data_IF_838922527525
#
_entry.id   IF_838922527525
#
_cell.length_a   1.000
_cell.length_b   1.000
_cell.length_c   1.000
_cell.angle_alpha   90.00
_cell.angle_beta   90.00
_cell.angle_gamma   90.00
#
_symmetry.space_group_name_H-M   'P 1'
#
loop_
_entity.id
_entity.type
_entity.pdbx_description
1 polymer ?
#
# COMPACT_ATOMS: atom_id res chain seq x y z
N UNK A 1 -26.82 -51.56 -41.95
CA UNK A 1 -27.37 -51.02 -40.76
C UNK A 1 -26.52 -49.40 -40.90
N UNK A 2 -27.31 -48.60 -40.92
CA UNK A 2 -27.05 -46.95 -40.89
C UNK A 2 -26.86 -46.04 -40.00
N UNK A 3 -25.95 -46.27 -39.37
CA UNK A 3 -25.40 -45.22 -38.24
C UNK A 3 -25.21 -43.73 -38.90
N UNK A 4 -26.61 -42.90 -38.29
CA UNK A 4 -26.51 -41.49 -38.45
C UNK A 4 -26.08 -40.82 -37.43
N UNK A 5 -24.61 -40.21 -37.87
CA UNK A 5 -23.94 -39.46 -36.72
C UNK A 5 -24.66 -37.72 -36.88
N UNK A 6 -25.25 -37.63 -35.93
CA UNK A 6 -25.80 -36.24 -34.86
C UNK A 6 -24.73 -35.34 -35.37
N UNK A 7 -24.55 -34.54 -35.91
CA UNK A 7 -23.98 -33.12 -35.68
C UNK A 7 -24.50 -32.34 -34.93
N UNK A 8 -24.05 -32.01 -33.59
CA UNK A 8 -24.33 -31.11 -32.86
C UNK A 8 -23.85 -29.84 -33.47
N UNK A 9 -24.64 -28.95 -34.01
CA UNK A 9 -23.99 -27.57 -34.09
C UNK A 9 -23.92 -26.38 -33.06
N UNK A 10 -23.42 -26.22 -32.38
CA UNK A 10 -23.01 -25.42 -31.23
C UNK A 10 -23.17 -23.85 -31.98
N UNK A 11 -24.49 -23.17 -31.93
CA UNK A 11 -25.11 -21.73 -31.61
C UNK A 11 -24.29 -20.98 -31.08
N UNK A 12 -23.33 -20.80 -31.25
CA UNK A 12 -22.55 -19.32 -30.55
C UNK A 12 -22.92 -18.12 -30.53
N UNK A 13 -24.44 -18.38 -29.75
CA UNK A 13 -25.00 -16.79 -29.47
C UNK A 13 -24.27 -16.45 -27.79
N UNK A 14 -23.07 -15.82 -27.95
CA UNK A 14 -22.57 -15.47 -27.00
C UNK A 14 -23.15 -14.11 -26.52
N UNK A 15 -24.23 -14.02 -26.33
CA UNK A 15 -24.67 -12.49 -26.02
C UNK A 15 -23.37 -11.82 -24.92
N UNK A 16 -22.30 -11.21 -25.23
CA UNK A 16 -20.92 -10.72 -24.04
C UNK A 16 -22.63 -9.11 -23.98
N UNK A 17 -22.44 -9.40 -22.70
CA UNK A 17 -23.58 -8.81 -22.15
C UNK A 17 -22.76 -7.25 -21.83
N UNK A 18 -22.47 -6.57 -22.86
CA UNK A 18 -22.66 -5.11 -23.27
C UNK A 18 -22.83 -4.49 -21.59
N UNK A 19 -22.29 -4.10 -20.39
CA UNK A 19 -22.83 -3.87 -19.44
C UNK A 19 -23.11 -2.22 -20.00
N UNK A 20 -23.84 -1.28 -19.61
CA UNK A 20 -24.04 -0.12 -19.90
C UNK A 20 -22.85 0.57 -19.00
N UNK A 21 -22.02 1.66 -19.29
CA UNK A 21 -20.85 2.55 -18.88
C UNK A 21 -21.34 2.80 -17.37
N UNK A 22 -20.71 2.70 -16.42
CA UNK A 22 -21.69 3.03 -14.70
C UNK A 22 -21.95 4.55 -15.12
N UNK A 23 -22.93 4.97 -14.41
CA UNK A 23 -23.33 6.33 -14.24
C UNK A 23 -22.97 6.93 -13.19
N UNK A 24 -22.50 8.06 -12.64
CA UNK A 24 -22.52 8.82 -11.64
C UNK A 24 -22.61 8.27 -10.45
N UNK A 25 -23.81 7.80 -9.84
CA UNK A 25 -24.83 7.25 -8.93
C UNK A 25 -23.55 6.42 -8.78
N UNK A 26 -23.86 5.11 -9.69
CA UNK A 26 -23.09 3.96 -9.51
C UNK A 26 -21.74 4.21 -9.51
N UNK A 27 -21.38 5.08 -9.57
CA UNK A 27 -19.09 5.34 -9.58
C UNK A 27 -19.29 5.86 -7.80
N UNK A 28 -20.35 6.93 -7.67
CA UNK A 28 -20.16 7.13 -6.12
C UNK A 28 -20.82 6.53 -5.33
N UNK A 29 -21.76 5.64 -5.68
CA UNK A 29 -21.97 4.55 -4.48
C UNK A 29 -20.45 3.59 -4.28
N UNK A 30 -19.93 3.23 -5.58
CA UNK A 30 -18.48 2.24 -5.03
C UNK A 30 -17.68 2.52 -4.42
N UNK A 31 -17.40 4.33 -4.49
CA UNK A 31 -16.47 4.93 -3.90
C UNK A 31 -16.67 4.94 -2.24
N UNK A 32 -17.97 5.37 -2.00
CA UNK A 32 -18.69 5.25 -0.33
C UNK A 32 -18.66 3.87 0.16
N UNK A 33 -18.94 3.03 -0.77
CA UNK A 33 -18.50 1.17 0.36
C UNK A 33 -17.29 0.80 -0.01
N UNK A 34 -16.26 1.47 -0.73
CA UNK A 34 -14.47 1.68 -0.36
C UNK A 34 -14.49 2.39 1.07
N UNK A 35 -15.17 3.59 0.87
CA UNK A 35 -14.44 4.51 2.21
C UNK A 35 -14.91 3.58 3.48
N UNK A 36 -16.48 3.16 3.51
CA UNK A 36 -16.71 3.14 4.36
C UNK A 36 -15.86 1.55 5.22
N UNK A 37 -15.07 1.15 4.67
CA UNK A 37 -14.28 0.08 5.15
C UNK A 37 -13.15 0.34 5.80
N UNK A 38 -12.66 1.31 4.83
CA UNK A 38 -11.22 2.36 5.65
C UNK A 38 -10.60 3.47 4.53
N UNK A 39 -10.11 4.37 5.20
CA UNK A 39 -9.53 5.34 4.56
C UNK A 39 -8.48 4.73 2.81
N UNK A 40 -8.95 5.42 1.72
CA UNK A 40 -8.64 5.06 0.56
C UNK A 40 -7.81 6.37 0.11
N UNK A 41 -7.04 6.47 -0.72
CA UNK A 41 -6.56 7.58 -1.79
C UNK A 41 -7.27 7.61 -2.54
N UNK A 42 -7.21 9.17 -3.41
CA UNK A 42 -7.74 9.53 -4.48
C UNK A 42 -7.45 8.34 -5.72
N UNK A 43 -5.85 8.24 -5.91
CA UNK A 43 -5.58 7.29 -6.57
C UNK A 43 -6.02 6.14 -6.55
N UNK A 44 -6.36 5.44 -5.54
CA UNK A 44 -7.06 3.60 -5.39
C UNK A 44 -8.18 4.08 -5.82
N UNK A 45 -9.13 5.03 -5.43
CA UNK A 45 -10.42 5.57 -6.17
C UNK A 45 -10.53 5.58 -7.10
N UNK A 46 -9.74 6.25 -7.87
CA UNK A 46 -9.92 6.38 -9.60
C UNK A 46 -9.38 4.79 -10.07
N UNK A 47 -8.29 4.14 -9.85
CA UNK A 47 -7.61 3.29 -10.56
C UNK A 47 -8.98 2.33 -10.08
N UNK A 48 -9.93 1.83 -9.30
CA UNK A 48 -10.77 0.97 -8.83
C UNK A 48 -12.37 1.57 -9.53
N UNK A 49 -12.49 2.55 -9.87
CA UNK A 49 -13.59 3.16 -10.75
C UNK A 49 -13.41 3.11 -12.15
N UNK A 50 -12.08 3.46 -12.52
CA UNK A 50 -11.45 2.71 -13.90
C UNK A 50 -11.56 1.37 -14.39
N UNK A 51 -11.27 0.44 -13.10
CA UNK A 51 -11.83 -1.00 -13.74
C UNK A 51 -12.73 -1.59 -14.03
N UNK A 52 -13.79 -0.84 -13.30
CA UNK A 52 -15.26 -1.01 -13.51
C UNK A 52 -15.93 -0.76 -14.88
N UNK A 53 -14.67 0.39 -15.52
CA UNK A 53 -15.18 1.25 -16.87
C UNK A 53 -16.06 2.46 -16.63
N UNK A 54 -15.64 3.12 -15.48
CA UNK A 54 -16.09 4.42 -15.52
C UNK A 54 -15.61 5.73 -16.35
N UNK A 55 -15.84 6.20 -17.16
CA UNK A 55 -15.58 7.45 -17.50
C UNK A 55 -14.82 8.45 -16.67
N UNK A 56 -13.52 9.03 -17.34
CA UNK A 56 -12.48 9.83 -16.66
C UNK A 56 -13.44 10.89 -15.98
N UNK A 57 -13.88 11.52 -17.13
CA UNK A 57 -14.51 13.40 -16.01
C UNK A 57 -15.39 12.55 -15.22
N UNK A 58 -16.24 11.42 -15.46
CA UNK A 58 -17.27 11.34 -14.16
C UNK A 58 -16.37 11.10 -12.55
N UNK A 59 -15.22 10.36 -13.13
CA UNK A 59 -14.48 9.43 -11.54
C UNK A 59 -14.24 11.31 -11.40
N UNK A 60 -13.25 12.16 -11.66
CA UNK A 60 -12.57 13.12 -11.00
C UNK A 60 -13.64 13.90 -10.15
N UNK A 61 -15.28 13.75 -11.16
CA UNK A 61 -16.22 14.69 -10.47
C UNK A 61 -16.54 14.02 -9.18
N UNK A 62 -16.52 12.62 -9.31
CA UNK A 62 -17.41 11.99 -7.79
C UNK A 62 -15.73 12.16 -6.57
N UNK A 63 -14.42 12.22 -7.47
CA UNK A 63 -13.53 11.66 -6.16
C UNK A 63 -13.62 13.60 -5.40
N UNK A 64 -14.08 14.84 -6.22
CA UNK A 64 -13.75 15.93 -5.69
C UNK A 64 -14.90 16.12 -5.51
N UNK A 65 -16.21 15.76 -5.32
CA UNK A 65 -17.23 16.04 -4.68
C UNK A 65 -17.00 14.68 -2.84
N UNK A 66 -16.54 14.01 -3.12
CA UNK A 66 -15.92 13.11 -1.76
C UNK A 66 -15.42 14.14 -0.97
N UNK A 67 -13.91 14.87 -1.84
CA UNK A 67 -12.93 15.53 -1.13
C UNK A 67 -13.64 16.49 -0.76
N UNK A 68 -14.66 17.56 -1.16
CA UNK A 68 -15.44 18.73 -0.56
C UNK A 68 -16.59 18.11 0.28
N UNK A 69 -16.78 17.18 0.42
CA UNK A 69 -17.38 16.54 1.51
C UNK A 69 -16.78 15.79 2.83
N UNK A 70 -15.63 16.37 2.91
CA UNK A 70 -14.36 15.38 3.71
C UNK A 70 -14.68 13.97 3.96
N UNK A 71 -15.29 13.40 2.53
CA UNK A 71 -15.35 12.13 2.53
C UNK A 71 -13.90 10.65 2.27
N UNK A 72 -13.47 11.79 1.53
CA UNK A 72 -12.18 11.54 1.37
C UNK A 72 -11.40 12.01 1.40
N UNK A 73 -10.00 12.03 1.79
CA UNK A 73 -8.87 12.76 2.03
C UNK A 73 -7.45 11.64 2.12
N UNK A 74 -6.53 12.02 1.28
CA UNK A 74 -5.20 11.57 0.76
C UNK A 74 -4.30 12.18 2.56
N UNK A 75 -4.30 12.96 2.97
CA UNK A 75 -3.66 13.32 4.52
C UNK A 75 -4.09 11.93 5.11
N UNK A 76 -4.86 11.80 5.35
CA UNK A 76 -5.69 10.77 6.42
C UNK A 76 -5.67 9.52 5.83
N UNK A 77 -5.77 8.95 4.48
CA UNK A 77 -5.09 7.98 4.15
C UNK A 77 -3.71 7.51 3.96
N UNK A 78 -2.59 8.82 4.14
CA UNK A 78 -1.23 8.69 4.47
C UNK A 78 -0.98 8.19 5.60
N UNK A 79 -1.80 8.89 6.74
CA UNK A 79 -1.08 8.93 8.43
C UNK A 79 -2.00 7.66 8.62
N UNK A 80 -3.22 6.77 8.38
CA UNK A 80 -3.29 5.24 8.83
C UNK A 80 -2.67 4.76 7.87
N UNK A 81 -2.09 4.52 6.81
CA UNK A 81 -0.82 4.02 5.72
C UNK A 81 0.27 3.96 6.68
N UNK A 82 0.78 5.13 7.10
CA UNK A 82 1.97 4.97 7.33
C UNK A 82 2.27 4.50 9.23
N UNK A 83 0.62 4.42 9.77
CA UNK A 83 0.45 3.81 11.42
C UNK A 83 0.67 2.05 10.70
N UNK A 84 -0.61 1.82 10.21
CA UNK A 84 -0.42 0.32 9.88
C UNK A 84 0.83 -0.36 8.99
N UNK A 85 1.60 0.57 8.23
CA UNK A 85 2.42 -0.25 7.84
C UNK A 85 4.17 -0.56 8.98
N UNK A 86 4.12 0.94 9.83
CA UNK A 86 5.00 1.08 11.15
C UNK A 86 4.93 -0.17 12.03
N UNK A 87 3.52 -0.10 12.45
CA UNK A 87 3.11 -1.34 12.96
C UNK A 87 3.94 -3.00 12.61
N UNK A 88 3.92 -3.17 11.36
CA UNK A 88 3.72 -4.22 10.95
C UNK A 88 5.75 -4.16 10.60
N UNK A 89 6.20 -3.28 10.80
CA UNK A 89 7.65 -3.38 11.01
C UNK A 89 8.47 -2.93 9.82
N UNK A 90 7.63 -2.01 9.22
CA UNK A 90 8.25 -1.49 7.55
C UNK A 90 8.94 -0.47 8.13
N UNK A 91 10.01 0.05 7.39
CA UNK A 91 10.60 1.05 7.66
C UNK A 91 10.67 2.33 6.52
N UNK A 92 10.72 3.54 6.61
CA UNK A 92 10.16 4.91 6.08
C UNK A 92 10.20 4.63 4.86
N UNK A 93 11.31 3.91 3.93
CA UNK A 93 11.67 3.84 2.15
C UNK A 93 10.49 2.88 1.64
N UNK A 94 10.39 2.13 2.44
CA UNK A 94 8.79 0.86 1.89
C UNK A 94 7.35 1.80 1.81
N UNK A 95 7.39 2.41 2.96
CA UNK A 95 6.21 3.14 3.35
C UNK A 95 5.98 4.13 2.45
N UNK A 96 6.81 5.54 1.99
CA UNK A 96 6.79 6.31 1.23
C UNK A 96 7.19 5.89 -0.08
N UNK A 97 7.26 4.37 -1.02
CA UNK A 97 7.35 3.76 -2.40
C UNK A 97 5.79 3.18 -2.34
N UNK A 98 5.12 3.15 -1.38
CA UNK A 98 3.72 2.81 -1.24
C UNK A 98 2.70 3.24 -1.15
N UNK A 99 3.29 4.95 -0.63
CA UNK A 99 2.44 6.08 -0.90
C UNK A 99 2.35 6.40 -1.68
N UNK A 100 3.50 6.41 -2.43
CA UNK A 100 3.46 6.83 -4.27
C UNK A 100 2.44 5.88 -4.97
N UNK A 101 2.95 4.46 -5.14
CA UNK A 101 2.38 3.56 -5.74
C UNK A 101 0.37 4.24 -5.72
N UNK A 102 0.41 4.27 -4.60
CA UNK A 102 -1.24 5.07 -4.73
C UNK A 102 -1.55 6.18 -4.67
N UNK A 103 -1.03 6.79 -5.69
CA UNK A 103 -1.08 8.21 -6.02
C UNK A 103 -0.79 9.48 -5.10
N UNK A 104 -0.14 9.12 -3.67
CA UNK A 104 0.48 10.38 -3.19
C UNK A 104 1.65 10.71 -3.31
N UNK A 105 2.10 12.29 -3.82
CA UNK A 105 2.77 13.11 -4.41
C UNK A 105 3.95 12.68 -3.22
N UNK A 106 5.74 13.00 -3.96
CA UNK A 106 6.67 12.81 -3.06
C UNK A 106 6.88 13.48 -1.63
N UNK A 107 6.42 14.76 -1.91
CA UNK A 107 6.55 15.75 -0.84
C UNK A 107 5.38 15.33 0.17
N UNK A 108 4.11 14.88 0.05
CA UNK A 108 3.26 14.89 0.74
C UNK A 108 3.58 13.43 1.36
N UNK A 109 4.00 12.62 0.83
CA UNK A 109 4.48 11.07 1.93
C UNK A 109 5.67 11.65 2.49
N UNK A 110 6.64 12.40 2.33
CA UNK A 110 7.41 12.67 3.05
C UNK A 110 7.29 13.61 3.92
N UNK A 111 6.80 14.14 4.16
CA UNK A 111 5.72 15.39 5.19
C UNK A 111 5.10 14.41 6.29
N UNK A 112 4.09 13.50 5.81
CA UNK A 112 3.46 12.65 6.18
C UNK A 112 4.73 11.65 7.34
N UNK A 113 5.62 11.38 7.03
CA UNK A 113 6.77 10.55 7.41
C UNK A 113 7.35 11.14 8.54
N UNK A 114 7.81 12.04 7.91
CA UNK A 114 8.11 13.73 9.10
C UNK A 114 7.31 13.78 10.46
N UNK A 115 6.45 13.86 9.78
CA UNK A 115 5.07 14.40 11.30
C UNK A 115 4.53 13.46 12.01
N UNK A 116 4.92 11.48 11.47
CA UNK A 116 3.99 10.52 12.04
C UNK A 116 4.59 10.29 13.45
N UNK A 117 5.88 10.74 13.82
CA UNK A 117 6.00 10.92 15.80
C UNK A 117 6.90 9.57 15.93
N UNK A 118 6.91 9.01 14.44
CA UNK A 118 7.89 6.92 14.76
C UNK A 118 9.39 7.47 14.63
N UNK A 119 10.22 7.36 16.00
CA UNK A 119 11.36 7.20 15.68
C UNK A 119 11.95 5.98 14.56
N UNK A 120 12.32 5.90 13.67
CA UNK A 120 12.72 4.88 12.98
C UNK A 120 13.58 4.56 13.62
N UNK A 121 14.62 4.58 14.34
CA UNK A 121 16.11 4.25 14.49
C UNK A 121 15.21 3.02 15.51
N UNK A 122 14.52 3.35 16.68
CA UNK A 122 13.79 2.74 17.92
C UNK A 122 13.26 1.91 17.07
N UNK A 123 12.45 1.81 15.88
CA UNK A 123 12.01 0.92 15.38
C UNK A 123 12.80 -0.18 14.38
N UNK A 124 13.73 0.39 14.12
CA UNK A 124 14.54 -1.12 13.27
C UNK A 124 15.27 -1.45 14.37
N UNK A 125 15.71 -0.84 16.02
CA UNK A 125 16.50 -2.10 16.28
C UNK A 125 15.27 -2.64 17.43
N UNK A 126 14.28 -2.37 17.19
CA UNK A 126 13.08 -3.48 18.10
C UNK A 126 13.00 -4.09 17.14
N UNK A 127 12.45 -4.06 15.83
CA UNK A 127 12.31 -5.59 14.95
C UNK A 127 13.36 -6.02 14.79
N UNK A 128 14.68 -5.97 14.79
CA UNK A 128 16.15 -6.75 14.86
C UNK A 128 16.10 -7.50 15.73
N UNK A 129 15.39 -6.90 17.15
CA UNK A 129 15.91 -7.56 18.40
C UNK A 129 14.33 -8.54 18.23
N UNK A 130 13.45 -8.16 17.88
CA UNK A 130 12.06 -9.50 17.99
C UNK A 130 12.78 -10.50 16.82
N UNK A 131 13.00 -10.22 15.67
CA UNK A 131 13.58 -11.31 15.13
C UNK A 131 14.40 -12.42 14.91
N UNK A 132 15.37 -11.35 15.86
CA UNK A 132 16.84 -11.95 15.90
C UNK A 132 17.72 -11.92 17.58
N UNK A 133 16.71 -11.93 18.36
CA UNK A 133 17.84 -11.79 19.32
C UNK A 133 17.95 -9.90 20.06
N UNK A 134 18.18 -9.73 21.08
CA UNK A 134 19.17 -8.83 21.44
C UNK A 134 20.27 -8.81 21.13
N UNK A 135 21.23 -9.89 21.01
CA UNK A 135 22.03 -9.82 20.94
C UNK A 135 22.97 -9.28 19.54
N UNK A 136 24.07 -8.61 19.67
CA UNK A 136 24.87 -8.11 18.08
C UNK A 136 25.39 -9.51 17.55
N UNK A 137 25.26 -9.33 16.24
CA UNK A 137 26.04 -10.24 15.34
C UNK A 137 27.44 -10.65 15.28
N UNK A 138 27.94 -11.54 15.75
CA UNK A 138 29.67 -11.98 15.87
C UNK A 138 30.09 -12.16 14.75
N UNK A 139 29.26 -13.08 13.77
CA UNK A 139 29.63 -13.65 12.51
C UNK A 139 29.47 -12.25 11.31
N UNK A 140 30.03 -12.47 10.84
CA UNK A 140 29.91 -11.44 8.96
C UNK A 140 29.02 -12.10 8.50
N UNK A 141 28.55 -13.20 8.24
CA UNK A 141 27.53 -13.66 7.40
C UNK A 141 26.24 -13.21 8.21
N UNK A 142 26.02 -13.13 9.53
CA UNK A 142 24.61 -13.26 10.10
C UNK A 142 24.85 -12.05 10.10
N UNK A 143 25.61 -11.08 10.46
CA UNK A 143 25.57 -9.59 10.39
C UNK A 143 25.02 -9.03 8.91
N UNK A 144 25.51 -9.48 7.45
CA UNK A 144 24.95 -9.14 6.33
C UNK A 144 23.66 -9.37 6.31
N UNK A 145 23.36 -10.81 6.66
CA UNK A 145 21.95 -11.04 6.99
C UNK A 145 20.67 -10.63 7.43
N UNK A 146 21.37 -10.21 8.98
CA UNK A 146 20.49 -9.28 9.50
C UNK A 146 20.33 -7.92 8.94
N UNK A 147 21.25 -7.19 8.31
CA UNK A 147 21.21 -6.40 7.57
C UNK A 147 20.50 -6.14 6.45
N UNK A 148 20.83 -7.13 5.61
CA UNK A 148 19.19 -7.54 4.40
C UNK A 148 18.28 -7.37 4.77
N UNK A 149 17.62 -8.27 5.68
CA UNK A 149 16.92 -7.93 6.10
C UNK A 149 16.08 -6.68 6.64
N UNK A 150 16.57 -5.78 7.30
CA UNK A 150 16.07 -4.46 7.74
C UNK A 150 15.96 -3.69 6.17
N UNK A 151 17.14 -3.60 5.63
CA UNK A 151 17.23 -3.33 3.71
C UNK A 151 15.98 -3.85 3.39
N UNK A 152 15.14 -4.63 3.80
CA UNK A 152 14.01 -5.52 2.61
C UNK A 152 12.66 -4.88 3.50
N UNK A 153 13.06 -4.31 4.91
CA UNK A 153 11.61 -4.06 5.23
C UNK A 153 11.53 -2.24 5.36
N UNK A 154 12.97 -1.79 4.26
CA UNK A 154 12.84 -0.45 4.12
C UNK A 154 13.78 0.52 5.11
N UNK A 155 14.43 -0.01 5.67
CA UNK A 155 15.18 0.74 6.62
C UNK A 155 16.53 1.18 5.66
N UNK A 156 17.36 1.65 6.06
CA UNK A 156 18.31 2.44 5.48
C UNK A 156 19.12 3.11 6.43
N UNK A 157 21.16 3.26 5.92
CA UNK A 157 21.69 4.32 6.34
C UNK A 157 21.68 4.41 8.07
N UNK A 158 21.11 5.73 8.38
CA UNK A 158 20.95 6.02 9.84
C UNK A 158 20.23 4.85 10.66
N UNK A 159 19.08 4.50 10.53
CA UNK A 159 18.44 3.75 11.04
C UNK A 159 18.82 2.07 11.02
N UNK A 160 19.58 1.56 10.06
CA UNK A 160 20.18 0.69 9.94
C UNK A 160 21.87 0.46 11.32
N UNK A 161 22.11 1.72 11.06
CA UNK A 161 23.22 1.85 11.53
C UNK A 161 22.86 2.05 13.35
N UNK A 162 21.85 2.60 13.59
CA UNK A 162 21.58 2.22 14.81
C UNK A 162 21.08 1.43 15.26
N UNK A 163 20.51 0.11 14.66
CA UNK A 163 20.07 -1.26 14.76
C UNK A 163 21.23 -1.95 15.10
N UNK A 164 22.35 -1.64 14.71
CA UNK A 164 23.93 -2.47 14.95
C UNK A 164 24.55 -1.96 16.13
N UNK A 165 24.54 -0.47 16.59
CA UNK A 165 25.33 0.32 17.40
C UNK A 165 24.71 0.17 18.70
N UNK A 166 24.00 -0.48 18.99
CA UNK A 166 23.90 -1.00 20.39
C UNK A 166 24.90 -1.71 21.61
N UNK A 167 26.17 -1.58 21.21
CA UNK A 167 27.01 -2.40 21.56
C UNK A 167 28.17 -0.72 21.38
N UNK A 168 28.22 0.64 22.21
CA UNK A 168 29.57 0.93 22.32
C UNK A 168 29.58 0.33 23.94
N UNK A 169 30.79 -0.46 23.76
CA UNK A 169 31.50 -0.83 25.00
C UNK A 169 32.06 0.51 25.93
N UNK A 170 31.30 0.20 27.26
CA UNK A 170 31.92 1.26 28.51
C UNK A 170 32.71 0.24 28.46
N UNK A 171 34.46 0.20 27.86
CA UNK A 171 35.42 -0.13 28.52
C UNK A 171 36.05 1.42 29.14
N UNK A 172 35.86 1.03 30.42
CA UNK A 172 36.77 2.42 31.38
C UNK A 172 38.49 2.48 30.66
#
# INVERSE_FOLDING_TARGET
MFTTKRTFKFDGTGEGRTQAPPTRESLHGHALAMLARREHSAGEIRKKLNDIGGDADLIEDVISQLQVRNLQSDVRFSESYVRSRAERGYGPRVIEMGLRDRGIDRESARLTLESSGYDWCEQAIDLRQRRFGADSPTAPKERARQLRFLQYRGFAGREISAAFKGEVSYDD
#
